data_IF_700514101835
#
_entry.id   IF_700514101835
#
_cell.length_a   1.000
_cell.length_b   1.000
_cell.length_c   1.000
_cell.angle_alpha   90.00
_cell.angle_beta   90.00
_cell.angle_gamma   90.00
#
_symmetry.space_group_name_H-M   'P 1'
#
loop_
_entity.id
_entity.type
_entity.pdbx_description
1 polymer ?
#
# COMPACT_ATOMS: atom_id res chain seq x y z
N UNK A 1 14.92 -19.37 -50.68
CA UNK A 1 15.18 -18.30 -49.56
C UNK A 1 14.59 -18.75 -48.50
N UNK A 2 15.66 -18.44 -47.65
CA UNK A 2 15.18 -19.29 -45.80
C UNK A 2 15.97 -18.44 -44.98
N UNK A 3 15.03 -17.06 -44.75
CA UNK A 3 15.49 -15.89 -43.74
C UNK A 3 14.32 -15.45 -43.35
N UNK A 4 14.08 -16.27 -41.81
CA UNK A 4 14.18 -15.41 -40.55
C UNK A 4 12.13 -15.58 -39.92
N UNK A 5 11.85 -16.04 -39.52
CA UNK A 5 10.15 -16.05 -38.56
C UNK A 5 10.57 -16.49 -37.05
N UNK A 6 11.80 -16.21 -36.75
CA UNK A 6 12.02 -16.48 -35.56
C UNK A 6 12.24 -14.99 -34.33
N UNK A 7 11.41 -14.11 -34.76
CA UNK A 7 11.97 -12.44 -33.56
C UNK A 7 10.71 -12.03 -33.54
N UNK A 8 9.16 -13.07 -33.74
CA UNK A 8 8.15 -12.40 -32.95
C UNK A 8 7.94 -12.63 -31.33
N UNK A 9 7.98 -13.76 -30.71
CA UNK A 9 8.07 -14.64 -29.93
C UNK A 9 9.19 -14.27 -28.06
N UNK A 10 10.07 -12.88 -29.30
CA UNK A 10 10.79 -12.82 -27.52
C UNK A 10 10.02 -11.34 -27.11
N UNK A 11 9.54 -10.73 -27.80
CA UNK A 11 9.07 -9.84 -27.49
C UNK A 11 7.55 -9.36 -27.05
N UNK A 12 7.31 -10.88 -27.05
CA UNK A 12 5.35 -11.58 -26.26
C UNK A 12 5.71 -11.84 -24.68
N UNK A 13 7.23 -12.45 -24.77
CA UNK A 13 7.38 -12.49 -23.66
C UNK A 13 7.95 -11.67 -22.61
N UNK A 14 8.67 -10.60 -23.11
CA UNK A 14 9.22 -9.18 -21.90
C UNK A 14 7.42 -8.76 -21.54
N UNK A 15 6.84 -8.67 -22.80
CA UNK A 15 5.16 -7.70 -22.11
C UNK A 15 4.84 -8.38 -21.25
N UNK A 16 5.02 -10.13 -21.37
CA UNK A 16 4.06 -10.64 -20.27
C UNK A 16 4.59 -10.95 -18.81
N UNK A 17 6.05 -10.68 -18.77
CA UNK A 17 6.56 -10.72 -17.43
C UNK A 17 6.42 -9.17 -17.14
N UNK A 18 6.44 -8.14 -17.71
CA UNK A 18 6.04 -6.82 -17.17
C UNK A 18 4.76 -6.65 -16.95
N UNK A 19 3.91 -6.70 -17.51
CA UNK A 19 2.36 -7.26 -17.05
C UNK A 19 2.10 -7.73 -15.06
N UNK A 20 2.70 -8.85 -15.59
CA UNK A 20 2.80 -9.44 -13.70
C UNK A 20 3.60 -8.64 -12.72
N UNK A 21 4.38 -7.82 -13.27
CA UNK A 21 5.43 -6.80 -12.37
C UNK A 21 4.43 -5.70 -12.30
N UNK A 22 3.69 -5.32 -13.08
CA UNK A 22 2.95 -4.49 -12.45
C UNK A 22 1.50 -4.40 -11.57
N UNK A 23 0.83 -5.69 -11.97
CA UNK A 23 0.35 -6.54 -10.99
C UNK A 23 0.59 -6.90 -9.45
N UNK A 24 1.89 -7.25 -9.60
CA UNK A 24 2.48 -7.69 -8.16
C UNK A 24 2.97 -6.20 -7.12
N UNK A 25 3.40 -5.00 -7.96
CA UNK A 25 3.50 -4.01 -7.52
C UNK A 25 2.10 -3.56 -6.98
N UNK A 26 1.08 -3.14 -7.47
CA UNK A 26 -0.05 -2.53 -7.14
C UNK A 26 -1.02 -3.78 -5.88
N UNK A 27 -0.52 -4.91 -6.27
CA UNK A 27 -0.66 -5.57 -5.31
C UNK A 27 0.15 -5.58 -3.52
N UNK A 28 0.79 -4.91 -3.97
CA UNK A 28 1.99 -4.51 -2.70
C UNK A 28 1.42 -3.52 -2.65
N UNK A 29 1.12 -2.33 -3.22
CA UNK A 29 0.48 -1.57 -2.21
C UNK A 29 -0.66 -1.14 -1.64
N UNK A 30 -2.03 -2.05 -2.43
CA UNK A 30 -3.14 -2.52 -1.81
C UNK A 30 -2.36 -2.80 -0.24
N UNK A 31 -1.76 -4.08 0.09
CA UNK A 31 -1.52 -5.11 0.76
C UNK A 31 -0.44 -4.05 1.81
N UNK A 32 -0.04 -2.77 1.43
CA UNK A 32 0.73 -2.09 2.42
C UNK A 32 -0.54 -0.62 3.30
N UNK A 33 -1.14 -0.70 2.36
CA UNK A 33 -2.35 0.63 2.40
C UNK A 33 -3.09 -0.43 3.41
N UNK A 34 -3.67 -1.78 3.41
CA UNK A 34 -4.50 -2.28 4.68
C UNK A 34 -4.07 -2.79 5.31
N UNK A 35 -2.81 -3.36 5.61
CA UNK A 35 -1.99 -3.29 6.92
C UNK A 35 -1.51 -2.22 7.92
N UNK A 36 -1.56 -0.98 7.02
CA UNK A 36 -1.38 0.67 7.50
C UNK A 36 -2.98 0.81 8.68
N UNK A 37 -4.05 0.47 7.45
CA UNK A 37 -5.43 0.80 7.99
C UNK A 37 -5.52 0.15 9.49
N UNK A 38 -5.75 -1.32 9.18
CA UNK A 38 -6.00 -2.69 9.96
C UNK A 38 -4.91 -2.13 11.55
N UNK A 39 -3.55 -1.36 11.45
CA UNK A 39 -3.04 -0.72 12.60
C UNK A 39 -3.26 0.06 12.85
N UNK A 40 -3.76 0.98 11.88
CA UNK A 40 -4.17 2.31 12.94
C UNK A 40 -5.71 2.39 13.59
N UNK A 41 -6.12 1.54 12.67
CA UNK A 41 -7.78 0.98 13.13
C UNK A 41 -7.74 0.64 14.92
N UNK A 42 -6.52 -0.38 15.27
CA UNK A 42 -6.10 -1.26 16.07
C UNK A 42 -5.46 0.05 17.59
N UNK A 43 -5.49 1.13 16.93
CA UNK A 43 -4.77 2.48 17.89
C UNK A 43 -5.87 3.09 18.05
N UNK A 44 -6.79 3.38 17.38
CA UNK A 44 -8.40 4.11 17.17
C UNK A 44 -8.79 3.37 18.69
N UNK A 45 -8.87 1.66 18.03
CA UNK A 45 -9.70 1.21 19.18
C UNK A 45 -9.14 1.11 20.18
N UNK A 46 -8.07 1.60 20.58
CA UNK A 46 -7.35 1.83 22.06
C UNK A 46 -7.45 2.95 22.97
N UNK A 47 -7.28 3.84 21.52
CA UNK A 47 -7.68 5.67 22.19
C UNK A 47 -9.18 5.43 22.46
N UNK A 48 -10.39 4.79 22.04
CA UNK A 48 -11.33 5.03 22.81
C UNK A 48 -11.85 4.18 23.40
N UNK A 49 -11.29 3.05 23.98
CA UNK A 49 -11.30 1.90 25.29
C UNK A 49 -10.92 3.04 26.24
N UNK A 50 -9.43 3.95 26.53
CA UNK A 50 -9.28 4.81 27.28
C UNK A 50 -10.13 6.02 27.15
N UNK A 51 -10.90 6.94 26.04
CA UNK A 51 -11.82 7.63 26.27
C UNK A 51 -12.93 7.14 27.39
N UNK A 52 -13.60 6.34 27.07
CA UNK A 52 -14.54 5.41 27.96
C UNK A 52 -14.13 4.91 29.36
N UNK A 53 -12.55 5.09 29.90
CA UNK A 53 -12.06 4.70 31.35
C UNK A 53 -11.96 5.68 31.75
N UNK A 54 -11.81 7.06 31.28
CA UNK A 54 -11.90 8.59 31.60
C UNK A 54 -13.27 9.13 31.68
N UNK A 55 -14.45 8.71 31.34
CA UNK A 55 -15.52 9.29 31.17
C UNK A 55 -15.72 10.11 30.08
N UNK A 56 -15.13 10.41 29.04
CA UNK A 56 -14.98 11.08 27.71
C UNK A 56 -14.38 12.59 27.67
N UNK A 57 -13.21 12.10 29.06
CA UNK A 57 -12.01 13.17 28.94
C UNK A 57 -11.83 12.86 28.35
N UNK A 58 -11.28 13.43 27.66
CA UNK A 58 -9.73 13.84 26.05
C UNK A 58 -8.89 13.72 26.71
N UNK A 59 -7.59 12.60 26.85
CA UNK A 59 -6.76 12.57 27.55
C UNK A 59 -5.39 13.12 26.86
N UNK A 60 -3.86 13.44 27.20
CA UNK A 60 -3.00 13.24 26.33
C UNK A 60 -2.54 11.94 25.81
N UNK A 61 -3.41 10.98 26.38
CA UNK A 61 -2.52 9.46 25.74
C UNK A 61 -3.54 9.09 24.78
N UNK A 62 -4.87 9.66 24.59
CA UNK A 62 -6.06 9.41 23.58
C UNK A 62 -5.43 9.91 22.39
N UNK A 63 -5.45 11.48 22.61
CA UNK A 63 -4.82 12.31 21.50
C UNK A 63 -3.53 11.79 20.79
N UNK A 64 -2.35 10.93 21.74
CA UNK A 64 -1.32 10.48 21.00
C UNK A 64 -1.71 9.14 20.45
N UNK A 65 -2.70 8.51 21.01
CA UNK A 65 -2.72 7.35 19.87
C UNK A 65 -3.23 7.84 18.49
N UNK A 66 -4.28 8.93 18.59
CA UNK A 66 -5.18 9.47 17.53
C UNK A 66 -4.45 9.61 16.54
N UNK A 67 -3.19 10.93 16.93
CA UNK A 67 -2.27 11.51 15.82
C UNK A 67 -1.25 10.11 15.75
N UNK A 68 -0.73 9.08 16.14
CA UNK A 68 -0.07 8.07 15.75
C UNK A 68 -0.72 7.03 15.17
N UNK A 69 -2.24 6.46 14.88
CA UNK A 69 -2.52 6.70 14.13
C UNK A 69 -2.58 6.68 12.29
N UNK A 70 -2.99 8.29 12.56
CA UNK A 70 -2.91 9.09 11.47
C UNK A 70 -1.87 9.23 10.92
N UNK A 71 -0.47 9.02 11.49
CA UNK A 71 0.92 9.47 11.07
C UNK A 71 1.07 7.89 10.58
N UNK A 72 0.13 7.18 10.83
CA UNK A 72 0.54 5.35 10.73
C UNK A 72 -0.52 5.35 8.93
N UNK A 73 -1.35 5.63 8.89
CA UNK A 73 -2.53 5.83 7.88
C UNK A 73 -1.51 6.77 7.04
N UNK A 74 -1.20 7.78 6.83
CA UNK A 74 -0.07 8.78 6.30
C UNK A 74 1.07 8.17 5.69
N UNK A 75 1.52 6.94 6.62
CA UNK A 75 3.22 6.60 6.25
C UNK A 75 2.83 5.77 4.98
N UNK A 76 1.84 4.81 5.09
CA UNK A 76 1.48 3.55 4.55
C UNK A 76 0.47 4.13 3.46
N UNK A 77 -0.03 5.20 3.60
CA UNK A 77 -0.72 5.66 2.14
C UNK A 77 0.67 6.01 0.96
N UNK A 78 1.40 6.98 1.64
CA UNK A 78 2.71 7.81 0.93
C UNK A 78 3.42 6.63 0.40
N UNK A 79 3.95 5.55 1.48
CA UNK A 79 4.51 3.84 0.65
C UNK A 79 3.53 3.65 -0.44
N UNK A 80 2.28 3.00 -0.22
CA UNK A 80 1.39 2.66 -1.23
C UNK A 80 1.54 3.37 -2.84
N UNK A 81 1.37 4.76 -2.66
CA UNK A 81 1.45 6.15 -3.63
C UNK A 81 2.88 5.60 -4.47
N UNK A 82 4.06 5.46 -3.55
CA UNK A 82 5.32 5.01 -4.33
C UNK A 82 5.29 3.61 -4.93
N UNK A 83 4.84 2.60 -4.69
CA UNK A 83 4.63 1.72 -4.88
C UNK A 83 3.50 1.61 -6.47
N UNK A 84 2.59 2.39 -6.65
CA UNK A 84 1.82 2.50 -7.56
C UNK A 84 2.17 3.15 -8.63
N UNK A 85 2.99 4.22 -8.06
CA UNK A 85 3.93 5.20 -9.43
C UNK A 85 5.03 4.51 -9.53
N UNK A 86 5.81 2.88 -9.10
CA UNK A 86 6.77 2.82 -9.73
C UNK A 86 5.99 1.72 -10.79
N UNK A 87 4.82 0.76 -10.16
CA UNK A 87 3.87 0.04 -11.68
C UNK A 87 3.69 0.96 -13.07
N UNK A 88 3.19 2.20 -12.44
CA UNK A 88 2.47 2.93 -13.87
C UNK A 88 3.86 3.21 -14.71
N UNK A 89 5.69 3.33 -13.90
CA UNK A 89 6.22 3.63 -14.67
C UNK A 89 7.07 2.66 -15.17
N UNK A 90 6.45 1.46 -14.90
CA UNK A 90 7.07 0.09 -16.04
C UNK A 90 6.52 0.53 -17.53
N UNK A 91 7.30 0.03 -18.48
CA UNK A 91 7.34 0.11 -19.59
C UNK A 91 5.94 -1.06 -20.43
N UNK A 92 5.59 -0.08 -21.01
CA UNK A 92 3.88 -0.82 -21.17
C UNK A 92 4.12 -1.77 -22.31
#
# INVERSE_FOLDING_TARGET
MTIAALGASALALAACAESKQEEQLEAQAEDVREAGEQTADQMEDRADTLDQTVDGVDSNAEQNLENKADAVRDNTEAKADALEEKADNLPQ
#
